data_IF_305087579822
#
_entry.id   IF_305087579822
#
_cell.length_a   1.000
_cell.length_b   1.000
_cell.length_c   1.000
_cell.angle_alpha   90.00
_cell.angle_beta   90.00
_cell.angle_gamma   90.00
#
_symmetry.space_group_name_H-M   'P 1'
#
loop_
_entity.id
_entity.type
_entity.pdbx_description
1 polymer ?
#
# COMPACT_ATOMS: atom_id res chain seq x y z
N UNK A 1 16.05 11.34 -20.04
CA UNK A 1 14.60 12.19 -19.25
C UNK A 1 15.88 12.91 -18.37
N UNK A 2 15.68 14.55 -18.43
CA UNK A 2 16.48 15.04 -17.21
C UNK A 2 15.99 15.70 -16.89
N UNK A 3 14.74 15.09 -16.02
CA UNK A 3 13.68 15.80 -15.09
C UNK A 3 14.38 15.06 -13.85
N UNK A 4 14.76 16.02 -12.83
CA UNK A 4 15.01 14.76 -11.73
C UNK A 4 13.73 14.89 -10.85
N UNK A 5 13.54 13.70 -10.76
CA UNK A 5 12.05 13.27 -9.83
C UNK A 5 12.40 13.80 -8.29
N UNK A 6 11.72 14.94 -7.91
CA UNK A 6 11.76 15.39 -6.46
C UNK A 6 10.96 14.54 -5.43
N UNK A 7 11.04 13.51 -4.96
CA UNK A 7 10.57 12.57 -4.02
C UNK A 7 10.89 12.96 -2.85
N UNK A 8 10.17 13.30 -2.00
CA UNK A 8 11.07 13.19 -0.58
C UNK A 8 10.03 12.88 0.26
N UNK A 9 10.36 12.20 1.60
CA UNK A 9 9.65 11.53 2.35
C UNK A 9 8.74 11.87 2.98
N UNK A 10 8.19 13.24 2.79
CA UNK A 10 6.61 13.31 3.08
C UNK A 10 5.74 12.78 2.23
N UNK A 11 6.42 12.83 1.01
CA UNK A 11 5.22 12.89 0.03
C UNK A 11 5.35 11.03 -0.04
N UNK A 12 6.68 10.30 0.04
CA UNK A 12 6.37 8.97 0.10
C UNK A 12 5.05 8.67 1.19
N UNK A 13 5.66 9.04 2.39
CA UNK A 13 4.64 8.67 3.73
C UNK A 13 2.94 9.02 3.14
N UNK A 14 3.07 10.06 2.52
CA UNK A 14 1.67 10.58 2.65
C UNK A 14 1.01 9.56 1.11
N UNK A 15 1.88 9.05 0.30
CA UNK A 15 1.35 8.33 -0.88
C UNK A 15 1.05 7.06 0.13
N UNK A 16 1.77 6.85 1.16
CA UNK A 16 1.78 4.84 1.42
C UNK A 16 0.24 5.22 2.57
N UNK A 17 -0.01 6.89 3.04
CA UNK A 17 -1.43 6.49 4.00
C UNK A 17 -2.57 6.75 2.82
N UNK A 18 -2.34 7.05 1.99
CA UNK A 18 -3.47 7.09 0.75
C UNK A 18 -3.79 6.30 0.10
N UNK A 19 -2.15 4.86 -0.21
CA UNK A 19 -2.55 3.58 -0.80
C UNK A 19 -3.28 2.62 0.33
N UNK A 20 -2.81 2.96 1.62
CA UNK A 20 -3.60 2.03 2.54
C UNK A 20 -5.04 2.25 2.65
N UNK A 21 -5.38 3.90 2.99
CA UNK A 21 -6.55 4.09 2.75
C UNK A 21 -7.32 3.35 1.25
N UNK A 22 -6.93 3.59 0.13
CA UNK A 22 -7.54 3.28 -1.21
C UNK A 22 -7.69 1.48 -0.75
N UNK A 23 -6.71 1.07 -0.06
CA UNK A 23 -6.56 -0.45 0.10
C UNK A 23 -7.77 -1.24 1.04
N UNK A 24 -8.24 -0.28 2.47
CA UNK A 24 -9.11 -0.10 3.08
C UNK A 24 -10.50 0.13 2.26
N UNK A 25 -10.81 0.80 1.31
CA UNK A 25 -11.71 0.66 0.57
C UNK A 25 -12.39 -0.10 -0.12
N UNK A 26 -11.15 -0.70 -1.17
CA UNK A 26 -10.93 -2.05 -1.47
C UNK A 26 -11.90 -3.55 -0.98
N UNK A 27 -11.20 -3.63 0.33
CA UNK A 27 -11.67 -4.19 1.60
C UNK A 27 -13.14 -4.03 2.13
N UNK A 28 -13.54 -2.72 1.91
CA UNK A 28 -14.95 -2.42 2.53
C UNK A 28 -15.94 -3.12 1.03
N UNK A 29 -15.32 -2.31 -0.08
CA UNK A 29 -16.93 -2.70 -1.16
C UNK A 29 -16.17 -4.32 -1.54
N UNK A 30 -15.59 -4.87 -1.26
CA UNK A 30 -15.18 -6.54 -1.42
C UNK A 30 -16.46 -7.29 -0.50
N UNK A 31 -16.08 -6.44 0.45
CA UNK A 31 -17.00 -7.34 1.79
C UNK A 31 -18.83 -7.01 1.17
N UNK A 32 -18.93 -5.62 1.07
CA UNK A 32 -20.26 -5.54 0.54
C UNK A 32 -20.81 -6.30 -0.39
N UNK A 33 -19.80 -6.61 -1.54
CA UNK A 33 -20.24 -7.22 -2.61
C UNK A 33 -20.65 -8.59 -2.47
N UNK A 34 -19.77 -9.10 -1.18
CA UNK A 34 -19.77 -10.60 -0.62
C UNK A 34 -21.32 -10.63 0.08
N UNK A 35 -21.47 -9.57 0.71
CA UNK A 35 -22.72 -9.95 1.33
C UNK A 35 -24.00 -9.65 0.37
N UNK A 36 -24.12 -8.84 0.09
CA UNK A 36 -25.11 -8.75 -1.60
C UNK A 36 -25.57 -10.32 -2.22
N UNK A 37 -24.21 -10.85 -2.55
CA UNK A 37 -24.35 -12.46 -3.42
C UNK A 37 -24.67 -13.17 -1.99
N UNK A 38 -24.10 -13.48 -0.93
CA UNK A 38 -24.68 -14.23 0.22
C UNK A 38 -26.43 -14.02 0.06
N UNK A 39 -26.82 -12.62 0.71
CA UNK A 39 -28.52 -12.29 0.50
C UNK A 39 -28.91 -13.22 -0.59
N UNK A 40 -28.47 -13.15 -1.78
CA UNK A 40 -29.40 -13.92 -2.75
C UNK A 40 -29.41 -15.52 -2.25
N UNK A 41 -27.87 -15.91 -1.63
CA UNK A 41 -28.29 -17.29 -1.85
C UNK A 41 -29.55 -18.00 -1.10
N UNK A 42 -30.11 -17.48 -0.31
CA UNK A 42 -31.65 -17.53 0.14
C UNK A 42 -32.60 -17.94 -0.64
N UNK A 43 -32.40 -17.74 -1.99
CA UNK A 43 -32.94 -17.37 -3.68
C UNK A 43 -32.60 -18.97 -4.03
N UNK A 44 -31.49 -19.60 -3.94
CA UNK A 44 -30.87 -20.40 -4.73
C UNK A 44 -30.64 -21.92 -3.89
N UNK A 45 -30.98 -22.73 -4.67
CA UNK A 45 -30.97 -24.26 -4.61
C UNK A 45 -30.68 -25.01 -5.34
N UNK A 46 -29.71 -25.77 -4.80
CA UNK A 46 -28.94 -27.00 -5.91
C UNK A 46 -27.61 -26.75 -6.31
N UNK A 47 -27.11 -27.20 -7.19
CA UNK A 47 -26.03 -26.98 -7.72
C UNK A 47 -25.43 -25.79 -8.10
N UNK A 48 -26.40 -24.51 -8.34
CA UNK A 48 -26.09 -23.51 -8.87
C UNK A 48 -25.84 -23.13 -7.72
N UNK A 49 -26.13 -23.11 -6.83
CA UNK A 49 -26.18 -22.19 -5.18
C UNK A 49 -24.26 -22.69 -5.17
N UNK A 50 -24.13 -23.99 -4.70
CA UNK A 50 -22.69 -24.67 -4.63
C UNK A 50 -22.15 -23.69 -5.47
N UNK A 51 -21.90 -23.66 -6.94
CA UNK A 51 -21.37 -23.38 -7.82
C UNK A 51 -20.75 -21.78 -7.45
N UNK A 52 -21.70 -21.02 -6.86
CA UNK A 52 -21.51 -19.59 -6.95
C UNK A 52 -20.94 -19.77 -5.56
N UNK A 53 -20.92 -20.14 -4.51
CA UNK A 53 -20.47 -20.15 -3.35
C UNK A 53 -19.48 -20.07 -3.75
N UNK A 54 -18.80 -21.82 -4.23
CA UNK A 54 -17.35 -22.18 -4.65
C UNK A 54 -16.51 -20.79 -5.03
N UNK A 55 -17.27 -20.05 -6.15
CA UNK A 55 -16.06 -19.47 -7.01
C UNK A 55 -15.94 -18.05 -6.00
N UNK A 56 -16.96 -17.08 -5.30
CA UNK A 56 -17.05 -16.09 -4.63
C UNK A 56 -16.32 -16.49 -2.87
N UNK A 57 -16.57 -18.11 -2.62
CA UNK A 57 -15.16 -18.15 -1.74
C UNK A 57 -13.64 -18.03 -2.09
N UNK A 58 -13.39 -18.45 -3.47
CA UNK A 58 -12.31 -18.22 -4.08
C UNK A 58 -12.30 -16.09 -4.60
N UNK A 59 -13.35 -15.96 -4.65
CA UNK A 59 -12.91 -14.37 -4.87
C UNK A 59 -12.42 -13.88 -3.34
N UNK A 60 -13.06 -14.18 -2.39
CA UNK A 60 -12.70 -13.66 -0.87
C UNK A 60 -11.30 -14.25 -0.91
N UNK A 61 -10.51 -15.22 -1.31
CA UNK A 61 -9.63 -15.83 -1.16
C UNK A 61 -8.30 -14.81 -2.09
N UNK A 62 -9.19 -14.51 -3.16
CA UNK A 62 -8.06 -13.78 -3.76
C UNK A 62 -7.88 -12.21 -3.29
N UNK A 63 -9.32 -12.16 -2.95
CA UNK A 63 -9.25 -10.43 -2.29
C UNK A 63 -8.01 -10.24 -1.08
N UNK A 64 -8.18 -11.63 -0.31
CA UNK A 64 -7.40 -10.97 1.15
C UNK A 64 -6.02 -11.24 0.33
N UNK A 65 -5.24 -12.13 -0.78
CA UNK A 65 -4.26 -11.79 -1.41
C UNK A 65 -3.64 -10.56 -1.92
N UNK A 66 -4.84 -9.36 -2.70
CA UNK A 66 -4.36 -8.44 -2.79
C UNK A 66 -4.53 -7.84 -1.90
N UNK A 67 -5.38 -7.59 -0.40
CA UNK A 67 -4.57 -7.21 0.38
C UNK A 67 -3.22 -7.07 1.54
N UNK A 68 -3.08 -8.35 1.48
CA UNK A 68 -1.40 -8.83 1.56
C UNK A 68 -0.31 -7.73 1.01
N UNK A 69 -0.48 -7.84 -0.58
CA UNK A 69 0.07 -7.31 -1.77
C UNK A 69 0.27 -6.04 -1.37
N UNK A 70 -1.40 -5.16 -0.73
CA UNK A 70 -1.40 -3.76 -0.76
C UNK A 70 -0.21 -3.49 0.88
N UNK A 71 -0.76 -4.33 1.64
CA UNK A 71 0.12 -4.02 3.13
C UNK A 71 1.76 -4.26 2.77
N UNK A 72 2.26 -5.11 1.84
CA UNK A 72 3.53 -4.96 1.61
C UNK A 72 4.13 -3.79 0.74
N UNK A 73 3.54 -3.15 -0.12
CA UNK A 73 3.53 -2.16 -0.47
C UNK A 73 3.48 -0.74 0.43
N UNK A 74 2.46 -0.57 1.11
CA UNK A 74 2.66 0.36 2.15
C UNK A 74 4.00 0.20 3.09
N UNK A 75 4.38 -1.25 4.04
CA UNK A 75 5.51 -1.22 4.42
C UNK A 75 6.80 -1.20 3.50
N UNK A 76 6.66 -1.36 2.23
CA UNK A 76 7.94 -1.09 1.45
C UNK A 76 8.08 0.79 1.13
N UNK A 77 6.96 1.42 0.76
CA UNK A 77 6.87 2.64 0.77
C UNK A 77 7.48 3.66 2.33
N UNK A 78 7.21 2.96 3.43
CA UNK A 78 7.14 3.44 4.57
C UNK A 78 8.62 3.52 4.64
N UNK A 79 9.55 2.24 4.29
CA UNK A 79 11.01 1.98 4.67
C UNK A 79 11.72 2.65 3.66
N UNK A 80 11.23 2.84 1.90
CA UNK A 80 12.07 3.89 1.69
C UNK A 80 12.06 5.33 1.93
N UNK A 81 10.79 5.81 2.74
CA UNK A 81 10.83 7.10 3.30
C UNK A 81 11.85 7.26 4.20
N UNK A 82 12.03 5.91 5.34
CA UNK A 82 12.96 6.33 6.12
C UNK A 82 14.26 6.37 5.62
N UNK A 83 14.50 5.45 5.07
CA UNK A 83 15.70 5.30 4.35
C UNK A 83 16.12 6.67 3.55
N UNK A 84 15.36 7.34 3.01
CA UNK A 84 15.48 8.53 2.46
C UNK A 84 16.01 9.90 2.88
N UNK A 85 14.62 9.70 4.36
CA UNK A 85 15.81 10.34 5.26
C UNK A 85 16.20 10.30 6.23
N UNK A 86 17.23 9.27 5.89
CA UNK A 86 18.47 8.99 6.76
C UNK A 86 19.74 9.02 5.43
N UNK A 87 19.44 9.25 4.33
CA UNK A 87 20.49 9.53 3.65
C UNK A 87 20.40 11.28 3.44
N UNK A 88 19.37 11.55 3.20
CA UNK A 88 19.42 13.57 3.14
C UNK A 88 19.72 13.75 4.99
N UNK A 89 19.77 13.33 5.37
CA UNK A 89 20.29 13.27 6.96
C UNK A 89 22.16 13.17 7.61
N UNK A 90 22.35 12.31 6.64
CA UNK A 90 23.64 11.83 6.64
C UNK A 90 24.69 12.59 5.17
N UNK A 91 23.92 13.35 3.64
CA UNK A 91 24.60 14.22 3.52
C UNK A 91 24.72 15.47 4.10
N UNK A 92 23.60 15.76 4.56
CA UNK A 92 23.43 17.44 5.37
C UNK A 92 24.75 17.25 6.19
N UNK A 93 24.47 15.96 7.39
CA UNK A 93 26.01 16.45 7.97
C UNK A 93 27.51 16.18 7.82
N UNK A 94 27.49 15.65 5.99
CA UNK A 94 28.46 15.56 5.37
C UNK A 94 28.99 16.84 4.94
N UNK A 95 27.84 17.18 4.69
CA UNK A 95 28.24 19.03 3.68
C UNK A 95 28.81 19.69 4.77
N UNK A 96 27.78 20.11 6.02
CA UNK A 96 28.31 20.97 7.16
C UNK A 96 29.76 20.24 7.84
N UNK A 97 30.30 19.03 8.33
CA UNK A 97 31.57 18.46 7.86
C UNK A 97 32.35 19.13 7.42
N UNK A 98 32.50 19.24 5.79
CA UNK A 98 33.32 19.67 5.14
C UNK A 98 32.89 21.14 4.88
N UNK A 99 32.15 21.98 5.40
CA UNK A 99 31.78 23.32 5.29
C UNK A 99 32.91 23.85 6.11
N UNK A 100 32.65 23.10 7.54
CA UNK A 100 33.86 23.10 8.75
C UNK A 100 34.86 23.10 8.44
N UNK A 101 35.65 21.86 8.00
CA UNK A 101 36.81 21.66 7.63
C UNK A 101 37.41 23.03 6.70
N UNK A 102 36.73 23.25 6.10
CA UNK A 102 37.11 24.05 4.77
C UNK A 102 37.49 26.00 5.26
N UNK A 103 36.19 25.93 6.53
CA UNK A 103 36.42 27.48 7.11
C UNK A 103 37.72 27.47 7.85
N UNK A 104 37.87 26.25 8.75
CA UNK A 104 38.73 26.05 10.11
C UNK A 104 40.48 26.14 9.30
N UNK A 105 40.22 25.34 7.59
CA UNK A 105 41.36 25.44 7.57
C UNK A 105 41.93 26.94 6.94
#
# INVERSE_FOLDING_TARGET
>A
MTGTLKVTPEKLITTSTEFKNQGTKIRSLTQQMLQIVSSLNSGWEGEAQQAYATRFKALDGDMAQIQLKINEHVTDLNEMAETYKQAESTNTQNISALSSDYISG
#
